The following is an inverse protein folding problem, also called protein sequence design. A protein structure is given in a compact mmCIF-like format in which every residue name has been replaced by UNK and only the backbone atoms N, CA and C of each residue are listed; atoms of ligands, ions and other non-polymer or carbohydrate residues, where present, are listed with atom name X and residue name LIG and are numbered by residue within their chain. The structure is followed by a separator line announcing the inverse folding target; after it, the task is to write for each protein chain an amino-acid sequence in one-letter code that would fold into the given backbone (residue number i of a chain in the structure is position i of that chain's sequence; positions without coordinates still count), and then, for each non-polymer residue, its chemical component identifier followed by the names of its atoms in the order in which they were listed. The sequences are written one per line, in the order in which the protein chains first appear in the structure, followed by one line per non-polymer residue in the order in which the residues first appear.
data_IF_566431736129
#
_entry.id   IF_566431736129
#
_cell.length_a   1.000
_cell.length_b   1.000
_cell.length_c   1.000
_cell.angle_alpha   90.00
_cell.angle_beta   90.00
_cell.angle_gamma   90.00
#
_symmetry.space_group_name_H-M   'P 1'
#
loop_
_entity.id
_entity.type
_entity.pdbx_description
1 polymer ?
#
# COMPACT_ATOMS: atom_id res chain seq x y z
N UNK A 1 1.70 7.29 50.85
CA UNK A 1 1.78 7.95 49.86
C UNK A 1 2.67 6.93 48.57
N UNK A 2 1.96 6.23 47.51
CA UNK A 2 3.06 5.51 46.96
C UNK A 2 2.01 5.86 45.62
N UNK A 3 2.98 6.70 44.58
CA UNK A 3 2.58 7.22 42.92
C UNK A 3 2.80 5.96 42.16
N UNK A 4 2.17 5.23 41.06
CA UNK A 4 2.06 4.43 40.14
C UNK A 4 2.89 5.19 39.14
N UNK A 5 4.34 3.97 38.89
CA UNK A 5 4.92 4.41 38.09
C UNK A 5 4.82 5.31 36.99
N UNK A 6 5.27 6.79 36.63
CA UNK A 6 4.88 7.60 34.77
C UNK A 6 5.95 6.72 34.39
N UNK A 7 5.16 6.32 33.47
CA UNK A 7 6.09 5.72 31.86
C UNK A 7 6.37 6.76 31.18
N UNK A 8 7.36 7.59 30.91
CA UNK A 8 7.86 8.50 30.08
C UNK A 8 8.37 7.91 28.99
N UNK A 9 7.06 7.17 27.70
CA UNK A 9 7.54 6.98 26.22
C UNK A 9 6.69 8.16 25.80
N UNK A 10 7.44 9.10 24.54
CA UNK A 10 6.76 9.67 23.61
C UNK A 10 6.06 9.20 23.05
N UNK A 11 4.18 8.75 22.95
CA UNK A 11 3.44 8.36 22.13
C UNK A 11 3.64 9.64 20.90
N UNK A 12 4.59 9.55 19.42
CA UNK A 12 3.78 9.75 18.47
C UNK A 12 2.57 8.72 17.89
N UNK A 13 1.44 8.76 18.58
CA UNK A 13 0.42 8.80 17.88
C UNK A 13 -0.37 9.68 17.92
N UNK A 14 0.03 10.73 16.59
CA UNK A 14 -0.18 11.81 16.01
C UNK A 14 0.13 11.35 14.43
N UNK A 15 -0.82 9.98 13.75
CA UNK A 15 -0.70 10.33 12.29
C UNK A 15 -1.24 11.23 12.07
N UNK A 16 -0.69 11.86 10.75
CA UNK A 16 -1.30 13.81 10.23
C UNK A 16 -2.35 12.58 9.59
N UNK A 17 -3.49 13.31 9.79
CA UNK A 17 -5.10 12.94 9.28
C UNK A 17 -4.55 13.34 7.71
N UNK A 18 -4.35 12.54 6.63
CA UNK A 18 -4.47 12.87 5.59
C UNK A 18 -5.65 13.44 4.81
N UNK A 19 -5.96 14.04 4.82
CA UNK A 19 -7.61 14.52 4.17
C UNK A 19 -6.87 14.59 2.57
N UNK A 20 -6.79 13.27 2.01
CA UNK A 20 -7.04 12.96 0.59
C UNK A 20 -8.38 13.27 0.12
N UNK A 21 -8.46 14.24 -0.01
CA UNK A 21 -9.32 14.91 -0.83
C UNK A 21 -10.54 14.39 -1.81
N UNK A 22 -10.63 13.43 -1.78
CA UNK A 22 -11.74 12.38 -3.20
C UNK A 22 -12.15 13.74 -3.75
N UNK A 23 -11.75 13.74 -5.18
CA UNK A 23 -12.73 14.61 -5.84
C UNK A 23 -13.97 13.77 -6.03
N UNK A 24 -15.26 13.88 -5.41
CA UNK A 24 -16.23 13.30 -5.96
C UNK A 24 -16.20 14.08 -7.00
N UNK A 25 -16.53 13.25 -8.31
CA UNK A 25 -16.97 12.83 -9.72
C UNK A 25 -17.92 12.33 -9.70
N UNK A 26 -18.79 12.10 -10.55
CA UNK A 26 -19.94 11.48 -10.61
C UNK A 26 -19.28 9.84 -11.60
N UNK A 27 -19.38 9.13 -9.99
CA UNK A 27 -19.76 7.48 -11.06
C UNK A 27 -19.83 7.37 -12.52
N UNK A 28 -18.67 7.32 -12.50
CA UNK A 28 -18.41 5.94 -13.87
C UNK A 28 -17.72 5.26 -13.62
N UNK A 29 -18.48 3.81 -14.01
CA UNK A 29 -18.14 1.93 -13.86
C UNK A 29 -16.54 1.86 -14.83
N UNK A 30 -15.73 2.50 -13.86
CA UNK A 30 -14.32 2.03 -14.77
C UNK A 30 -13.68 0.29 -13.83
N UNK A 31 -15.11 0.20 -13.21
CA UNK A 31 -13.84 -1.24 -12.70
C UNK A 31 -13.00 -2.48 -13.68
N UNK A 32 -12.67 -2.27 -14.99
CA UNK A 32 -12.57 -2.93 -15.61
C UNK A 32 -11.36 -1.99 -17.19
N UNK A 33 -10.90 -1.19 -16.47
CA UNK A 33 -9.83 -0.79 -17.63
C UNK A 33 -8.86 -1.55 -16.98
N UNK A 34 -8.25 -2.29 -17.94
CA UNK A 34 -6.75 -2.92 -17.77
C UNK A 34 -6.22 -2.27 -17.09
N UNK A 35 -5.99 -3.25 -15.74
CA UNK A 35 -4.45 -2.65 -14.64
C UNK A 35 -3.69 -2.28 -15.44
N UNK A 36 -3.12 -2.65 -16.24
CA UNK A 36 -1.70 -2.56 -17.07
C UNK A 36 -1.86 -1.15 -17.91
N UNK A 37 -3.16 -0.87 -18.80
CA UNK A 37 -3.46 0.17 -19.26
C UNK A 37 -3.25 1.98 -18.79
N UNK A 38 -3.58 1.35 -17.26
CA UNK A 38 -3.81 2.65 -16.12
C UNK A 38 -2.62 2.79 -15.53
N UNK A 39 -1.68 1.75 -15.39
CA UNK A 39 -0.09 1.97 -14.88
C UNK A 39 0.72 2.38 -15.83
N UNK A 40 0.25 1.98 -17.77
CA UNK A 40 1.32 2.85 -18.81
C UNK A 40 0.59 4.27 -18.70
N UNK A 41 -0.33 4.29 -18.69
CA UNK A 41 -0.80 6.04 -18.35
C UNK A 41 -0.42 6.77 -17.40
N UNK A 42 -0.46 5.82 -16.46
CA UNK A 42 0.59 6.66 -14.83
C UNK A 42 2.27 6.75 -14.81
N UNK A 43 2.08 5.88 -15.93
CA UNK A 43 4.25 5.92 -16.09
C UNK A 43 3.90 6.74 -17.25
N UNK A 44 3.65 7.10 -18.35
CA UNK A 44 3.58 8.10 -19.28
C UNK A 44 3.70 9.46 -18.64
N UNK A 45 2.84 9.31 -17.85
CA UNK A 45 2.40 11.19 -17.48
C UNK A 45 3.74 11.32 -16.80
N UNK A 46 4.26 10.65 -15.93
CA UNK A 46 5.65 10.48 -14.90
C UNK A 46 6.52 11.18 -15.87
N UNK A 47 7.07 10.14 -16.91
CA UNK A 47 8.24 10.22 -17.92
C UNK A 47 7.72 12.25 -18.89
N UNK A 48 6.48 12.04 -18.92
CA UNK A 48 6.30 13.46 -19.30
C UNK A 48 6.32 14.74 -18.37
N UNK A 49 6.41 14.51 -17.18
CA UNK A 49 6.59 15.78 -16.76
C UNK A 49 7.82 15.78 -16.25
N UNK A 50 9.00 14.87 -16.06
CA UNK A 50 10.25 14.62 -16.13
C UNK A 50 11.10 15.22 -17.07
N UNK A 51 10.55 14.91 -17.95
CA UNK A 51 10.78 14.89 -19.61
C UNK A 51 10.94 16.91 -19.51
N UNK A 52 9.80 16.99 -19.15
CA UNK A 52 9.54 19.07 -19.39
C UNK A 52 10.43 19.49 -18.57
N UNK A 53 10.33 18.72 -17.37
CA UNK A 53 12.01 19.35 -16.60
C UNK A 53 12.83 19.73 -16.43
N UNK A 54 13.82 18.54 -17.32
CA UNK A 54 14.86 18.53 -17.69
C UNK A 54 14.77 19.24 -19.04
N UNK A 55 13.73 19.32 -19.74
CA UNK A 55 14.12 20.18 -20.71
C UNK A 55 14.09 21.82 -20.45
N UNK A 56 13.20 22.19 -19.38
CA UNK A 56 13.80 23.56 -19.04
C UNK A 56 14.92 23.68 -18.14
N UNK A 57 15.32 22.76 -17.70
CA UNK A 57 16.90 22.62 -17.24
C UNK A 57 17.99 22.72 -18.30
N UNK A 58 17.89 21.90 -19.48
CA UNK A 58 18.84 21.77 -20.33
C UNK A 58 18.64 23.20 -21.27
N UNK A 59 17.64 23.64 -21.44
CA UNK A 59 17.46 24.90 -22.23
C UNK A 59 17.85 25.56 -21.47
N UNK A 60 17.60 26.37 -20.38
CA UNK A 60 17.94 27.42 -19.22
C UNK A 60 19.47 27.06 -19.37
N UNK A 61 20.12 25.92 -19.23
CA UNK A 61 21.78 26.15 -18.84
C UNK A 61 22.36 26.80 -20.57
N UNK A 62 21.45 26.51 -21.70
CA UNK A 62 22.22 26.62 -22.79
C UNK A 62 21.43 28.64 -23.05
N UNK A 63 20.60 28.82 -22.33
CA UNK A 63 20.81 30.28 -22.58
C UNK A 63 21.59 31.14 -21.82
N UNK A 64 21.41 30.63 -20.38
CA UNK A 64 22.46 30.86 -19.61
C UNK A 64 24.07 31.02 -20.17
N UNK A 65 24.68 30.02 -21.10
CA UNK A 65 25.55 30.31 -21.82
C UNK A 65 25.63 30.97 -22.85
N UNK A 66 25.03 31.14 -23.22
CA UNK A 66 24.86 32.03 -24.66
C UNK A 66 24.58 33.42 -23.94
N UNK A 67 24.16 34.27 -22.73
CA UNK A 67 24.22 35.04 -22.15
C UNK A 67 25.46 35.11 -21.76
N UNK A 68 26.46 34.73 -21.03
CA UNK A 68 27.55 34.38 -20.73
C UNK A 68 28.53 35.20 -21.74
N UNK A 69 28.51 34.64 -23.30
CA UNK A 69 29.38 34.76 -24.24
C UNK A 69 29.49 36.30 -24.18
N UNK A 70 31.08 36.32 -23.76
CA UNK A 70 32.12 37.88 -24.16
C UNK A 70 31.80 38.47 -25.32
N UNK A 71 31.25 39.91 -25.52
CA UNK A 71 31.04 40.80 -26.80
C UNK A 71 30.73 41.74 -26.12
N UNK A 72 31.43 42.98 -27.33
CA UNK A 72 30.65 44.00 -26.76
C UNK A 72 29.59 44.56 -26.66
N UNK A 73 29.59 44.56 -25.25
CA UNK A 73 28.09 44.93 -24.43
C UNK A 73 27.67 46.27 -23.98
N UNK A 74 26.55 46.85 -24.39
CA UNK A 74 26.70 48.38 -23.83
C UNK A 74 25.75 47.90 -22.43
N UNK A 75 26.11 49.26 -21.46
CA UNK A 75 25.67 48.81 -20.47
C UNK A 75 24.12 48.76 -20.03
N UNK A 76 23.50 48.63 -21.06
CA UNK A 76 21.85 48.71 -21.01
C UNK A 76 21.47 47.16 -21.61
N UNK A 77 22.31 46.41 -22.17
CA UNK A 77 22.43 45.38 -22.82
C UNK A 77 23.13 44.78 -21.81
N UNK A 78 23.69 44.60 -20.90
CA UNK A 78 24.31 44.03 -19.46
C UNK A 78 23.21 44.01 -18.39
N UNK A 79 22.27 45.01 -18.41
CA UNK A 79 20.80 45.21 -17.56
C UNK A 79 19.83 44.22 -17.68
N UNK A 80 20.11 43.82 -18.78
CA UNK A 80 18.86 42.95 -19.45
C UNK A 80 19.24 42.40 -19.55
N UNK A 81 20.89 41.41 -20.22
CA UNK A 81 21.02 40.19 -19.88
C UNK A 81 20.99 39.66 -18.23
N UNK A 82 21.52 40.43 -17.77
CA UNK A 82 21.63 40.06 -15.92
C UNK A 82 19.79 39.84 -15.64
N UNK A 83 19.10 40.58 -15.58
CA UNK A 83 17.67 40.04 -15.83
C UNK A 83 17.02 38.78 -16.13
N UNK A 84 17.08 38.90 -17.39
CA UNK A 84 17.11 37.27 -18.13
C UNK A 84 17.80 36.31 -17.18
N UNK A 85 19.65 35.91 -16.67
CA UNK A 85 20.10 35.27 -16.64
C UNK A 85 19.32 35.12 -14.97
N UNK A 86 19.10 35.96 -13.96
CA UNK A 86 18.55 35.58 -13.58
C UNK A 86 17.14 35.00 -13.46
N UNK A 87 16.41 35.67 -14.32
CA UNK A 87 14.74 34.86 -14.32
C UNK A 87 15.01 33.45 -15.01
N UNK A 88 15.63 33.05 -15.88
CA UNK A 88 16.26 31.88 -16.28
C UNK A 88 16.69 30.64 -15.60
N UNK A 89 17.80 31.42 -14.13
CA UNK A 89 17.68 30.63 -12.91
C UNK A 89 17.05 30.46 -11.96
N UNK A 90 15.85 31.69 -12.36
CA UNK A 90 14.68 31.15 -11.29
C UNK A 90 14.30 30.18 -11.50
N UNK A 91 13.70 30.00 -12.93
CA UNK A 91 12.94 29.17 -13.60
C UNK A 91 13.67 27.32 -13.82
N UNK A 92 14.95 27.45 -13.61
CA UNK A 92 15.70 26.46 -12.99
C UNK A 92 15.65 25.57 -11.73
N UNK A 93 15.84 26.68 -11.10
CA UNK A 93 15.43 26.22 -9.30
C UNK A 93 14.10 25.50 -8.98
N UNK A 94 13.35 26.53 -9.69
CA UNK A 94 11.73 26.07 -9.62
C UNK A 94 11.56 24.23 -10.39
N UNK A 95 12.07 24.13 -10.99
CA UNK A 95 12.27 22.98 -12.48
C UNK A 95 13.01 21.65 -11.75
N UNK A 96 13.94 22.11 -10.93
CA UNK A 96 15.01 21.03 -9.71
C UNK A 96 13.63 20.97 -8.63
N UNK A 97 13.46 22.00 -8.50
CA UNK A 97 12.63 21.65 -7.00
C UNK A 97 11.52 20.68 -7.50
N UNK A 98 10.86 20.83 -8.47
CA UNK A 98 9.65 19.89 -8.91
C UNK A 98 9.99 18.60 -9.14
N UNK A 99 11.17 18.30 -9.59
CA UNK A 99 11.97 16.75 -10.01
C UNK A 99 12.64 16.38 -8.56
N UNK A 100 12.88 17.20 -7.61
CA UNK A 100 12.85 16.45 -6.16
C UNK A 100 11.40 16.14 -5.51
N UNK A 101 10.56 17.03 -6.19
CA UNK A 101 9.18 16.74 -5.51
C UNK A 101 8.55 15.07 -6.30
N UNK A 102 8.35 14.56 -7.58
CA UNK A 102 8.43 13.56 -8.40
C UNK A 102 8.90 12.59 -7.56
N UNK A 103 10.32 12.89 -7.56
CA UNK A 103 11.45 11.73 -6.60
C UNK A 103 10.43 11.44 -5.08
N UNK A 104 9.91 12.28 -4.64
CA UNK A 104 9.67 12.19 -3.10
C UNK A 104 8.05 11.11 -3.06
N UNK A 105 7.73 12.20 -4.29
CA UNK A 105 6.50 11.33 -4.71
C UNK A 105 6.36 9.62 -5.17
N UNK A 106 7.39 8.98 -6.06
CA UNK A 106 7.67 8.21 -6.62
C UNK A 106 8.49 7.25 -5.29
N UNK A 107 9.50 7.56 -4.94
CA UNK A 107 9.74 7.00 -3.62
C UNK A 107 8.45 6.69 -2.49
N UNK A 108 7.59 7.50 -2.24
CA UNK A 108 6.29 7.34 -1.44
C UNK A 108 5.20 6.38 -2.27
N UNK A 109 5.10 6.29 -3.31
CA UNK A 109 4.61 4.93 -4.55
C UNK A 109 5.30 3.55 -3.78
N UNK A 110 6.22 3.96 -4.03
CA UNK A 110 7.06 2.29 -3.75
C UNK A 110 6.85 1.95 -2.43
N UNK A 111 6.98 2.92 -1.52
CA UNK A 111 6.74 2.27 0.13
C UNK A 111 6.02 1.92 0.40
N UNK A 112 4.66 2.29 -0.27
CA UNK A 112 3.25 2.54 0.59
C UNK A 112 2.80 1.05 -0.41
N UNK A 113 3.04 0.73 -1.91
CA UNK A 113 2.30 -0.29 -2.58
C UNK A 113 3.11 -1.48 -1.95
N UNK A 114 4.57 -1.95 -1.74
CA UNK A 114 5.12 -2.51 -0.85
C UNK A 114 4.18 -3.11 0.49
N UNK A 115 3.57 -2.29 1.64
CA UNK A 115 2.48 -2.65 2.62
C UNK A 115 1.07 -3.07 2.44
N UNK A 116 0.91 -2.46 0.95
CA UNK A 116 -0.43 -3.13 0.73
C UNK A 116 -0.98 -4.31 0.01
N UNK A 117 0.80 -4.82 -0.41
CA UNK A 117 0.67 -6.43 -1.06
C UNK A 117 1.19 -7.26 0.12
N UNK A 118 2.14 -6.58 0.93
CA UNK A 118 2.40 -7.55 2.51
C UNK A 118 0.60 -8.00 3.06
N UNK A 119 -0.05 -7.03 3.13
CA UNK A 119 -0.81 -6.83 4.09
C UNK A 119 -2.14 -7.75 3.15
N UNK A 120 -2.07 -7.89 1.80
CA UNK A 120 -3.66 -8.50 0.95
C UNK A 120 -3.10 -9.97 0.83
N UNK A 121 -1.71 -10.50 1.05
CA UNK A 121 -1.05 -11.85 0.63
C UNK A 121 -1.44 -12.48 2.80
N UNK A 122 -1.06 -11.70 3.61
CA UNK A 122 -1.52 -11.75 4.66
C UNK A 122 -2.56 -12.10 4.88
N UNK A 123 -3.55 -11.64 4.76
CA UNK A 123 -5.21 -11.97 4.63
C UNK A 123 -5.72 -12.86 3.49
N UNK A 124 -4.75 -13.46 2.95
CA UNK A 124 -5.09 -14.74 1.61
C UNK A 124 -5.20 -15.79 2.56
N UNK A 125 -4.00 -15.75 3.44
CA UNK A 125 -3.37 -16.89 3.29
C UNK A 125 -4.05 -17.06 4.94
N UNK A 126 -4.50 -15.90 5.94
CA UNK A 126 -5.12 -16.36 7.00
C UNK A 126 -6.90 -17.09 6.27
N UNK A 127 -7.20 -16.13 5.77
CA UNK A 127 -8.64 -16.74 4.93
C UNK A 127 -8.08 -18.97 4.84
N UNK A 128 -7.20 -18.82 3.92
CA UNK A 128 -7.11 -20.42 3.30
C UNK A 128 -6.93 -20.82 5.49
N UNK A 129 -5.84 -20.84 6.01
CA UNK A 129 -5.80 -21.03 7.23
C UNK A 129 -7.07 -21.08 8.19
N UNK A 130 -8.22 -20.37 8.11
CA UNK A 130 -9.42 -20.09 8.85
C UNK A 130 -10.26 -21.20 8.36
N UNK A 131 -10.21 -21.29 6.75
CA UNK A 131 -11.23 -22.41 6.40
C UNK A 131 -10.80 -23.46 6.24
N UNK A 132 -9.12 -24.14 6.24
CA UNK A 132 -8.75 -25.04 7.01
C UNK A 132 -8.93 -25.73 8.57
N UNK A 133 -8.51 -24.50 9.61
CA UNK A 133 -9.37 -24.77 10.94
C UNK A 133 -10.93 -25.43 11.15
N UNK A 134 -11.80 -24.52 9.91
CA UNK A 134 -13.14 -25.35 10.19
C UNK A 134 -13.48 -26.24 9.36
N UNK A 135 -12.84 -26.66 8.42
CA UNK A 135 -12.90 -28.07 7.86
C UNK A 135 -12.41 -28.80 8.71
N UNK A 136 -11.21 -28.74 9.45
CA UNK A 136 -10.48 -29.85 10.45
C UNK A 136 -11.52 -29.58 11.86
N UNK A 137 -11.96 -28.60 12.29
CA UNK A 137 -13.23 -28.95 13.40
C UNK A 137 -14.27 -30.01 12.64
N UNK A 138 -14.81 -29.50 11.80
CA UNK A 138 -15.78 -30.43 11.09
C UNK A 138 -15.76 -32.03 10.88
N UNK A 139 -14.36 -32.34 10.60
CA UNK A 139 -13.74 -33.50 10.99
C UNK A 139 -13.54 -34.15 11.98
N UNK A 140 -13.20 -33.40 13.25
CA UNK A 140 -13.42 -33.74 14.64
C UNK A 140 -14.46 -33.90 15.14
N UNK A 141 -15.92 -33.25 14.72
CA UNK A 141 -16.42 -32.66 14.99
C UNK A 141 -17.62 -34.42 14.62
N UNK A 142 -17.14 -34.97 13.51
CA UNK A 142 -17.99 -36.07 13.11
C UNK A 142 -16.90 -36.72 13.47
N UNK A 143 -15.66 -37.23 13.70
CA UNK A 143 -15.15 -37.97 14.27
C UNK A 143 -15.40 -38.76 15.88
N UNK A 144 -15.75 -37.25 16.37
CA UNK A 144 -16.23 -37.30 18.01
C UNK A 144 -17.50 -38.05 18.04
N UNK A 145 -18.17 -37.56 17.04
CA UNK A 145 -19.99 -38.48 16.72
C UNK A 145 -20.02 -39.76 16.20
N UNK A 146 -19.04 -40.00 15.50
CA UNK A 146 -18.71 -41.41 15.80
C UNK A 146 -18.71 -42.36 16.75
N UNK A 147 -17.53 -41.75 17.50
CA UNK A 147 -17.33 -42.60 18.54
C UNK A 147 -17.98 -42.54 19.91
N UNK A 148 -18.82 -41.38 19.73
CA UNK A 148 -19.98 -41.42 20.74
C UNK A 148 -21.04 -42.01 20.40
N UNK A 149 -21.07 -42.55 18.99
CA UNK A 149 -22.33 -42.91 18.96
C UNK A 149 -22.23 -45.16 18.81
N UNK A 150 -20.93 -45.16 18.75
CA UNK A 150 -20.20 -46.29 18.75
C UNK A 150 -20.26 -47.34 20.14
N UNK A 151 -19.68 -46.04 21.02
CA UNK A 151 -20.13 -45.94 22.65
C UNK A 151 -20.94 -46.08 23.57
N UNK A 152 -21.96 -45.81 22.38
CA UNK A 152 -23.66 -45.91 22.67
C UNK A 152 -24.19 -47.39 22.56
N UNK A 153 -23.26 -48.07 20.95
CA UNK A 153 -23.96 -49.19 20.94
C UNK A 153 -23.57 -50.65 21.67
N UNK A 154 -21.88 -50.38 21.74
CA UNK A 154 -21.42 -50.86 22.70
C UNK A 154 -21.79 -51.32 24.16
N UNK A 155 -22.33 -49.78 24.75
CA UNK A 155 -23.51 -50.08 26.32
C UNK A 155 -24.82 -50.79 25.62
N UNK A 156 -25.49 -50.63 24.72
CA UNK A 156 -26.72 -51.47 24.44
C UNK A 156 -26.33 -53.01 24.79
N UNK A 157 -25.79 -53.20 23.76
CA UNK A 157 -24.84 -54.56 23.11
C UNK A 157 -24.67 -55.85 24.62
N UNK A 158 -23.88 -55.01 25.29
CA UNK A 158 -23.98 -55.62 26.84
C UNK A 158 -25.18 -55.26 27.93
N UNK A 159 -25.82 -54.69 27.80
CA UNK A 159 -26.99 -54.56 28.57
C UNK A 159 -28.26 -55.75 28.07
N UNK A 160 -28.01 -55.93 26.59
CA UNK A 160 -29.04 -56.88 26.13
C UNK A 160 -28.69 -58.47 26.18
N UNK A 161 -26.95 -58.41 26.61
CA UNK A 161 -26.22 -60.04 27.15
C UNK A 161 -26.90 -60.16 28.62
N UNK A 162 -26.89 -59.38 29.21
CA UNK A 162 -27.57 -59.89 30.99
C UNK A 162 -28.61 -59.77 31.06
N UNK A 163 -29.79 -59.37 30.09
CA UNK A 163 -31.29 -59.71 30.23
C UNK A 163 -31.50 -61.35 29.80
N UNK A 164 -30.54 -61.86 28.79
CA UNK A 164 -31.17 -63.62 28.19
C UNK A 164 -30.65 -64.24 29.16
N UNK A 165 -30.09 -64.05 29.93
CA UNK A 165 -28.91 -64.97 30.88
C UNK A 165 -30.13 -64.92 31.75
N UNK A 166 -31.14 -64.60 32.28
CA UNK A 166 -31.89 -64.88 33.45
C UNK A 166 -33.30 -64.92 32.80
N UNK A 167 -33.61 -65.24 31.91
CA UNK A 167 -34.66 -65.97 31.38
C UNK A 167 -34.73 -67.58 31.29
N UNK A 168 -33.46 -68.17 31.39
CA UNK A 168 -32.79 -69.49 31.23
C UNK A 168 -32.59 -70.51 32.48
N UNK A 169 -33.07 -69.91 32.99
CA UNK A 169 -32.82 -70.66 34.55
C UNK A 169 -34.07 -70.99 35.52
N UNK A 170 -35.20 -70.99 35.24
CA UNK A 170 -36.68 -72.20 35.57
C UNK A 170 -36.46 -73.70 35.19
#
# INVERSE_FOLDING_TARGET
MADPPQTDVPRLSALPTANLRTRTGPSQSFVDQNSDEYLDNIEEEWNKKVDAEIETLADGMVDLVNLATIGDKDKFRIAQEAFQAQSRAESMVRAANSLLSIIHSMKLLLLLSDEAQIVNRRDAEFKSAQQEKEEAKRKVAELLNELFRQSSADTRTTAQHSTNRTSSNT
#
